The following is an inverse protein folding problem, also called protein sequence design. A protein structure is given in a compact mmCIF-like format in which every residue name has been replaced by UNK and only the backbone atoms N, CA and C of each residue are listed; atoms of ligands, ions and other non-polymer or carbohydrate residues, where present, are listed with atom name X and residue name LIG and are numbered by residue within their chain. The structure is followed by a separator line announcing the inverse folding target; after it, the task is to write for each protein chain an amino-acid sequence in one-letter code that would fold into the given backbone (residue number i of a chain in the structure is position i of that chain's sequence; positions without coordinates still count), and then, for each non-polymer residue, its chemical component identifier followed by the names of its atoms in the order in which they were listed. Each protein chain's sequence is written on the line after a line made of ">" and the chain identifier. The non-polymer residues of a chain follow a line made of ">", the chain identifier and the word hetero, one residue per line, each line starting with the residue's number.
data_IF_464108087125
#
_entry.id   IF_464108087125
#
_cell.length_a   1.000
_cell.length_b   1.000
_cell.length_c   1.000
_cell.angle_alpha   90.00
_cell.angle_beta   90.00
_cell.angle_gamma   90.00
#
_symmetry.space_group_name_H-M   'P 1'
#
loop_
_entity.id
_entity.type
_entity.pdbx_description
1 polymer ?
#
# COMPACT_ATOMS: atom_id res chain seq x y z
N UNK A 1 -3.22 9.76 -14.67
CA UNK A 1 -2.05 8.53 -14.61
C UNK A 1 -1.70 8.00 -13.29
N UNK A 2 -2.08 6.88 -12.61
CA UNK A 2 -1.83 6.29 -11.61
C UNK A 2 -0.49 5.55 -11.56
N UNK A 3 0.57 5.96 -11.31
CA UNK A 3 1.85 5.37 -10.97
C UNK A 3 1.77 4.41 -10.17
N UNK A 4 1.75 2.55 -9.91
CA UNK A 4 2.08 1.71 -9.35
C UNK A 4 3.19 2.00 -8.38
N UNK A 5 4.07 2.09 -7.21
CA UNK A 5 4.96 1.63 -6.09
C UNK A 5 5.41 0.41 -6.20
N UNK A 6 5.25 -0.69 -6.49
CA UNK A 6 5.33 -1.92 -6.41
C UNK A 6 6.02 -2.81 -7.96
N UNK A 7 7.14 -3.92 -8.04
CA UNK A 7 7.32 -3.41 -9.03
C UNK A 7 6.76 -3.94 -10.32
N UNK A 8 6.76 -3.34 -11.83
CA UNK A 8 6.22 -3.72 -12.94
C UNK A 8 6.70 -5.08 -13.12
N UNK A 9 5.49 -5.96 -12.73
CA UNK A 9 4.88 -6.74 -13.30
C UNK A 9 4.40 -6.40 -14.99
N UNK A 10 4.84 -6.37 -15.71
CA UNK A 10 4.48 -6.64 -16.97
C UNK A 10 5.03 -5.36 -18.04
N UNK A 11 6.38 -5.40 -18.73
CA UNK A 11 6.66 -4.61 -20.02
C UNK A 11 5.28 -4.25 -20.54
N UNK A 12 4.29 -3.89 -20.28
CA UNK A 12 3.65 -3.23 -21.32
C UNK A 12 2.35 -1.46 -21.29
N UNK A 13 3.27 -0.76 -21.70
CA UNK A 13 2.49 0.77 -21.89
C UNK A 13 3.37 1.87 -21.31
N UNK A 14 4.73 2.19 -22.36
CA UNK A 14 4.82 3.49 -22.49
C UNK A 14 5.53 3.91 -23.99
N UNK A 15 4.62 4.56 -24.36
CA UNK A 15 4.72 4.94 -25.61
C UNK A 15 4.54 6.14 -25.41
N UNK A 16 5.10 7.75 -25.38
CA UNK A 16 4.36 9.04 -25.30
C UNK A 16 5.22 9.36 -26.48
N UNK A 17 4.13 9.83 -27.42
CA UNK A 17 4.55 11.06 -28.91
C UNK A 17 4.51 12.22 -27.87
N UNK A 18 5.42 12.42 -28.33
CA UNK A 18 5.96 13.98 -27.91
C UNK A 18 5.46 15.29 -28.83
N UNK A 19 4.42 15.91 -28.70
CA UNK A 19 4.31 17.41 -29.58
C UNK A 19 3.41 18.43 -28.76
N UNK A 20 4.34 19.40 -28.88
CA UNK A 20 3.76 20.66 -28.19
C UNK A 20 4.52 21.64 -28.84
N UNK A 21 3.87 22.60 -29.23
CA UNK A 21 2.59 23.57 -28.87
C UNK A 21 2.21 24.35 -30.47
N UNK A 22 1.46 24.60 -30.08
CA UNK A 22 0.78 26.32 -30.62
C UNK A 22 -0.45 27.22 -29.87
N UNK A 23 -0.05 28.55 -29.84
CA UNK A 23 -1.36 29.03 -28.65
C UNK A 23 -2.44 29.62 -29.02
N UNK A 24 -3.59 30.39 -28.12
CA UNK A 24 -4.34 31.20 -28.14
C UNK A 24 -4.49 32.30 -29.17
N UNK A 25 -5.65 32.82 -29.16
CA UNK A 25 -6.71 33.46 -28.04
C UNK A 25 -8.14 33.59 -28.40
N UNK A 26 -8.78 34.21 -27.24
CA UNK A 26 -9.98 35.32 -27.30
C UNK A 26 -11.51 34.55 -27.33
N UNK A 27 -12.45 34.96 -26.32
CA UNK A 27 -13.52 34.78 -26.40
C UNK A 27 -14.51 34.95 -25.04
N UNK A 28 -15.25 36.32 -24.44
CA UNK A 28 -15.40 36.13 -23.33
C UNK A 28 -17.38 35.75 -23.89
N UNK A 29 -18.16 34.66 -22.96
CA UNK A 29 -19.75 35.43 -22.19
C UNK A 29 -19.82 34.92 -21.18
N UNK A 30 -20.86 35.35 -20.33
CA UNK A 30 -21.51 34.87 -19.10
C UNK A 30 -22.96 34.43 -19.46
N UNK A 31 -23.52 33.56 -18.65
CA UNK A 31 -24.78 33.15 -18.66
C UNK A 31 -24.75 31.90 -17.39
N UNK A 32 -25.67 32.37 -16.76
CA UNK A 32 -26.29 31.32 -15.44
C UNK A 32 -27.05 30.48 -15.99
N UNK A 33 -26.40 28.66 -14.71
CA UNK A 33 -27.55 27.33 -14.84
C UNK A 33 -27.36 26.97 -13.35
N UNK A 34 -27.75 27.00 -12.53
CA UNK A 34 -28.08 26.39 -11.28
C UNK A 34 -29.04 25.35 -11.97
N UNK A 35 -28.39 23.85 -11.40
CA UNK A 35 -29.35 22.60 -10.89
C UNK A 35 -28.57 21.54 -10.16
N UNK A 36 -28.98 21.48 -9.27
CA UNK A 36 -28.76 20.17 -8.61
C UNK A 36 -28.63 19.09 -8.28
N UNK A 37 -27.73 19.21 -7.11
CA UNK A 37 -27.40 17.66 -6.20
C UNK A 37 -27.51 18.33 -4.99
N UNK A 38 -28.53 18.20 -4.07
CA UNK A 38 -28.77 17.73 -2.80
C UNK A 38 -28.44 16.32 -2.32
N UNK A 39 -27.52 16.11 -1.47
CA UNK A 39 -27.24 15.56 -0.11
C UNK A 39 -27.01 14.57 -0.64
N UNK A 40 -25.92 13.62 -0.62
CA UNK A 40 -26.23 12.37 -0.58
C UNK A 40 -25.33 12.03 0.55
N UNK A 41 -24.85 12.37 2.10
CA UNK A 41 -24.27 12.27 2.92
C UNK A 41 -24.29 10.51 3.11
N UNK A 42 -23.68 10.13 2.46
CA UNK A 42 -23.19 8.49 3.33
C UNK A 42 -22.58 8.78 4.64
N UNK A 43 -23.41 8.65 5.43
CA UNK A 43 -22.74 8.21 6.96
C UNK A 43 -22.10 7.09 6.77
N UNK A 44 -20.53 7.07 7.17
CA UNK A 44 -19.88 5.89 7.48
C UNK A 44 -20.54 5.98 8.62
N UNK A 45 -21.11 4.69 9.00
CA UNK A 45 -21.10 4.28 9.79
C UNK A 45 -19.89 3.41 10.97
N UNK A 46 -19.08 4.22 11.23
CA UNK A 46 -18.06 3.72 12.13
C UNK A 46 -18.76 2.19 13.25
N UNK A 47 -18.90 1.49 12.60
CA UNK A 47 -18.88 0.19 13.93
C UNK A 47 -17.62 0.32 14.65
N UNK A 48 -18.07 0.91 16.08
CA UNK A 48 -16.83 1.20 17.05
C UNK A 48 -16.24 -0.77 17.34
N UNK A 49 -15.07 -0.83 16.54
CA UNK A 49 -14.58 -2.03 16.63
C UNK A 49 -14.04 -1.86 18.32
N UNK A 50 -14.23 -2.79 19.08
CA UNK A 50 -13.62 -2.47 20.30
C UNK A 50 -12.46 -3.25 20.22
N UNK A 51 -11.26 -2.51 20.02
CA UNK A 51 -9.92 -2.68 20.04
C UNK A 51 -9.87 -3.37 21.45
N UNK A 52 -9.82 -4.61 21.33
CA UNK A 52 -9.08 -5.47 22.21
C UNK A 52 -7.58 -4.95 22.62
N UNK A 53 -6.93 -5.19 23.70
CA UNK A 53 -5.72 -4.24 23.80
C UNK A 53 -4.49 -5.61 23.53
N UNK A 54 -4.34 -4.97 22.32
CA UNK A 54 -3.39 -6.07 21.80
C UNK A 54 -1.89 -5.89 22.32
N UNK A 55 -1.91 -6.92 23.36
CA UNK A 55 -0.31 -7.05 24.22
C UNK A 55 0.84 -6.53 23.10
N UNK A 56 1.55 -6.26 23.53
CA UNK A 56 2.61 -5.42 22.93
C UNK A 56 4.00 -6.07 23.21
N UNK A 57 4.73 -6.91 22.53
CA UNK A 57 4.49 -6.96 21.14
C UNK A 57 3.49 -7.61 20.55
N UNK A 58 2.87 -7.53 19.13
CA UNK A 58 2.33 -8.72 18.82
C UNK A 58 3.76 -9.90 18.89
N UNK A 59 3.04 -11.19 18.96
CA UNK A 59 3.70 -12.29 18.95
C UNK A 59 3.05 -13.21 18.11
N UNK A 60 2.02 -13.10 17.80
CA UNK A 60 1.13 -14.19 16.90
C UNK A 60 0.45 -12.99 16.06
N UNK A 61 0.17 -13.97 14.68
CA UNK A 61 -1.18 -13.69 13.42
C UNK A 61 -1.63 -12.86 13.93
N UNK A 62 -2.83 -13.09 14.76
CA UNK A 62 -3.95 -12.35 15.16
C UNK A 62 -3.29 -11.14 16.44
N UNK A 63 -2.52 -11.42 16.73
CA UNK A 63 -2.23 -9.75 17.51
C UNK A 63 -1.46 -9.00 16.54
N UNK A 64 -0.84 -9.55 15.41
CA UNK A 64 0.03 -8.66 14.75
C UNK A 64 -1.22 -7.80 13.73
N UNK A 65 -2.47 -8.89 13.10
CA UNK A 65 -3.51 -8.38 12.60
C UNK A 65 -4.29 -7.19 13.65
N UNK A 66 -4.83 -7.61 14.64
CA UNK A 66 -4.87 -6.28 15.86
C UNK A 66 -4.17 -5.14 15.69
N UNK A 67 -3.04 -5.29 15.97
CA UNK A 67 -2.04 -4.46 15.94
C UNK A 67 -1.87 -3.36 14.76
N UNK A 68 -1.89 -4.12 13.29
CA UNK A 68 -2.10 -3.31 11.93
C UNK A 68 -3.57 -2.66 11.56
N UNK A 69 -4.44 -3.11 12.12
CA UNK A 69 -5.49 -2.11 12.15
C UNK A 69 -5.35 -0.53 12.35
N UNK A 70 -6.21 0.00 10.66
CA UNK A 70 -6.41 0.97 11.30
C UNK A 70 -5.50 2.51 10.43
N UNK A 71 -5.58 3.57 10.68
CA UNK A 71 -4.77 4.46 9.47
C UNK A 71 -3.37 4.67 9.66
N UNK A 72 -2.46 4.86 9.46
CA UNK A 72 -0.98 5.05 9.49
C UNK A 72 -0.62 6.37 8.43
N UNK A 73 0.39 7.39 8.65
CA UNK A 73 1.26 8.08 8.40
C UNK A 73 2.12 7.08 7.61
N UNK A 74 2.35 7.43 6.21
CA UNK A 74 2.87 6.65 5.66
C UNK A 74 4.62 7.43 4.76
N UNK A 75 5.71 7.27 5.46
CA UNK A 75 7.06 7.78 4.77
C UNK A 75 8.02 6.66 4.01
N UNK A 76 8.42 7.12 2.18
CA UNK A 76 9.08 5.71 2.04
C UNK A 76 10.54 6.63 1.61
N UNK A 77 11.53 6.05 1.92
CA UNK A 77 12.74 5.93 0.85
C UNK A 77 13.12 5.52 0.08
N UNK A 78 13.22 5.30 -1.21
CA UNK A 78 13.64 4.10 -2.65
C UNK A 78 15.21 4.65 -2.57
N UNK A 79 16.10 3.98 -2.73
CA UNK A 79 17.43 3.97 -3.17
C UNK A 79 18.13 3.01 -3.88
N UNK A 80 18.19 3.03 -5.28
CA UNK A 80 18.57 2.36 -5.91
C UNK A 80 19.63 2.29 -6.73
N UNK A 81 20.82 1.71 -6.87
CA UNK A 81 22.04 1.39 -7.76
C UNK A 81 21.77 1.39 -8.73
N UNK A 82 21.04 -0.01 -9.48
CA UNK A 82 20.22 -0.24 -10.61
C UNK A 82 19.10 -0.75 -10.72
N UNK A 83 18.85 -0.25 -11.90
CA UNK A 83 17.27 -0.12 -12.27
C UNK A 83 16.28 0.55 -10.97
N UNK A 84 15.01 0.37 -11.56
CA UNK A 84 14.32 1.15 -10.25
C UNK A 84 14.42 2.92 -10.59
N UNK A 85 13.77 3.12 -9.69
CA UNK A 85 13.85 5.09 -9.62
C UNK A 85 13.93 5.07 -7.88
N UNK A 86 14.91 5.97 -7.65
CA UNK A 86 15.17 6.72 -6.40
C UNK A 86 14.39 7.38 -6.17
N UNK A 87 14.04 8.11 -4.95
CA UNK A 87 13.37 8.94 -4.34
C UNK A 87 12.35 8.95 -3.07
N UNK A 88 11.31 9.40 -3.37
CA UNK A 88 10.89 9.60 -1.84
C UNK A 88 8.96 9.00 -1.96
N UNK A 89 8.09 8.29 -1.15
CA UNK A 89 7.38 9.00 -1.36
C UNK A 89 6.41 9.76 0.21
N UNK A 90 5.35 10.51 0.52
CA UNK A 90 4.46 10.65 1.58
C UNK A 90 3.04 10.56 1.61
N UNK A 91 2.65 9.89 2.02
CA UNK A 91 0.78 9.37 2.14
C UNK A 91 0.51 8.83 3.84
N UNK A 92 -0.86 7.91 2.96
CA UNK A 92 -1.58 7.74 4.02
C UNK A 92 -1.48 6.06 3.95
N UNK A 93 -1.69 5.26 4.41
CA UNK A 93 -2.69 3.76 4.42
C UNK A 93 -3.27 3.25 5.50
N UNK A 94 -3.84 2.77 4.67
CA UNK A 94 -5.08 2.43 6.17
C UNK A 94 -4.92 0.45 5.92
N UNK A 95 -5.55 -0.26 6.60
CA UNK A 95 -5.64 -1.55 6.82
C UNK A 95 -7.45 -1.98 7.84
N UNK A 96 -7.79 -2.32 6.60
CA UNK A 96 -9.14 -2.44 6.90
C UNK A 96 -10.27 -3.66 6.83
N UNK A 97 -10.75 -3.95 7.46
CA UNK A 97 -11.46 -5.45 7.61
C UNK A 97 -11.86 -5.52 6.83
N UNK A 98 -11.80 -7.28 5.54
CA UNK A 98 -12.40 -7.75 4.70
C UNK A 98 -12.97 -8.93 4.81
N UNK A 99 -14.36 -8.45 5.21
CA UNK A 99 -15.73 -9.82 5.43
C UNK A 99 -15.88 -10.49 4.70
N UNK A 100 -15.49 -11.87 4.25
CA UNK A 100 -15.02 -13.05 3.53
C UNK A 100 -16.00 -14.07 3.73
N UNK A 101 -16.59 -15.17 3.34
CA UNK A 101 -17.24 -16.43 3.92
C UNK A 101 -16.63 -17.39 4.01
N UNK A 102 -15.44 -17.21 3.43
CA UNK A 102 -14.65 -18.88 3.80
C UNK A 102 -12.83 -18.39 4.58
N UNK A 103 -13.00 -16.92 4.52
CA UNK A 103 -11.57 -16.89 5.15
C UNK A 103 -11.90 -15.48 6.28
N UNK A 104 -11.36 -15.83 7.39
CA UNK A 104 -11.17 -14.95 8.43
C UNK A 104 -10.41 -14.31 8.78
N UNK A 105 -10.46 -13.20 9.18
CA UNK A 105 -9.35 -12.18 9.30
C UNK A 105 -8.28 -11.62 8.44
N UNK A 106 -9.31 -11.21 6.97
CA UNK A 106 -8.26 -10.34 6.22
C UNK A 106 -8.70 -8.64 6.14
N UNK A 107 -7.55 -8.38 6.32
CA UNK A 107 -7.41 -7.09 5.90
C UNK A 107 -6.75 -6.33 4.30
N UNK A 108 -7.78 -5.81 4.22
CA UNK A 108 -7.50 -4.83 2.89
C UNK A 108 -6.25 -3.50 3.14
N UNK A 109 -5.17 -3.68 2.65
CA UNK A 109 -4.35 -2.91 2.61
C UNK A 109 -4.54 -1.93 1.65
N UNK A 110 -4.81 -0.14 1.54
CA UNK A 110 -4.69 0.67 0.81
C UNK A 110 -3.80 1.79 1.00
N UNK A 111 -2.82 2.03 0.11
CA UNK A 111 -1.31 2.80 0.51
C UNK A 111 -1.80 4.20 -0.82
N UNK A 112 -2.24 5.40 -0.82
CA UNK A 112 -2.13 6.43 -1.65
C UNK A 112 -1.15 7.80 -0.99
N UNK A 113 -0.69 8.40 -1.92
CA UNK A 113 0.08 9.33 -1.53
C UNK A 113 1.17 10.24 -2.82
N UNK A 114 2.39 10.74 -2.31
CA UNK A 114 2.33 11.88 -3.32
C UNK A 114 4.00 11.05 -3.36
N UNK A 115 4.66 10.50 -4.64
CA UNK A 115 5.87 10.64 -4.86
C UNK A 115 6.74 11.75 -5.12
N UNK A 116 7.76 11.82 -5.23
CA UNK A 116 9.40 12.31 -5.79
C UNK A 116 10.53 11.46 -6.66
N UNK A 117 10.35 11.29 -7.20
CA UNK A 117 11.20 10.30 -8.20
C UNK A 117 12.27 10.85 -9.02
N UNK A 118 13.14 10.13 -9.20
CA UNK A 118 14.21 10.53 -10.42
C UNK A 118 15.00 11.74 -9.64
N UNK A 119 16.29 12.05 -10.70
CA UNK A 119 17.28 12.79 -10.38
C UNK A 119 16.30 14.60 -11.04
N UNK A 120 15.17 14.10 -12.12
CA UNK A 120 14.81 15.21 -12.14
C UNK A 120 13.69 16.25 -11.08
N UNK A 121 13.37 15.05 -9.57
CA UNK A 121 12.45 15.16 -8.66
C UNK A 121 10.82 15.35 -9.24
N UNK A 122 10.71 14.91 -10.45
CA UNK A 122 9.18 14.47 -10.48
C UNK A 122 8.44 14.17 -9.53
N UNK A 123 6.76 14.71 -9.58
CA UNK A 123 5.77 14.61 -8.73
C UNK A 123 4.94 14.00 -9.03
N UNK A 124 4.09 12.43 -8.70
CA UNK A 124 3.31 11.67 -9.00
C UNK A 124 2.69 11.07 -7.60
N UNK A 125 1.48 11.23 -8.49
CA UNK A 125 0.39 10.66 -7.19
C UNK A 125 0.23 8.86 -7.70
N UNK A 126 0.44 8.54 -6.30
CA UNK A 126 0.52 7.26 -6.65
C UNK A 126 -0.47 6.40 -4.89
N UNK A 127 -0.39 4.72 -5.22
CA UNK A 127 -1.40 4.51 -4.99
C UNK A 127 -1.13 2.54 -5.04
N UNK A 128 -1.26 2.09 -3.96
CA UNK A 128 -1.07 0.47 -3.93
C UNK A 128 -2.01 0.22 -3.15
N UNK A 129 -2.91 -1.27 -3.48
CA UNK A 129 -3.61 -2.60 -2.81
C UNK A 129 -3.02 -3.52 -2.51
N UNK A 130 -3.30 -4.18 -1.43
CA UNK A 130 -2.76 -5.83 -0.98
C UNK A 130 -4.34 -6.11 -0.25
N UNK A 131 -3.95 -7.14 -0.19
CA UNK A 131 -5.10 -8.47 0.61
C UNK A 131 -3.58 -8.97 1.80
N UNK A 132 -4.03 -9.18 2.81
CA UNK A 132 -3.18 -9.84 3.92
C UNK A 132 -4.15 -10.57 4.53
N UNK A 133 -4.11 -11.90 4.56
CA UNK A 133 -4.52 -13.08 5.40
C UNK A 133 -3.85 -13.58 6.65
N UNK A 134 -4.82 -13.37 7.87
CA UNK A 134 -3.92 -13.62 9.10
C UNK A 134 -5.17 -14.94 9.44
N UNK A 135 -5.54 -15.72 8.80
CA UNK A 135 -6.40 -16.96 9.05
C UNK A 135 -5.50 -18.00 9.70
N UNK A 136 -4.32 -18.33 8.90
CA UNK A 136 -3.86 -19.55 8.56
C UNK A 136 -2.15 -19.48 9.73
N UNK A 137 -1.52 -20.25 9.93
CA UNK A 137 -0.53 -20.27 10.40
C UNK A 137 0.94 -19.16 10.30
N UNK A 138 1.03 -18.77 9.31
CA UNK A 138 2.03 -17.64 8.67
C UNK A 138 0.84 -16.68 7.74
N UNK A 139 1.37 -15.39 8.21
CA UNK A 139 0.21 -14.22 7.85
C UNK A 139 0.70 -14.13 5.75
N UNK A 140 -0.77 -14.58 5.05
CA UNK A 140 -0.02 -14.77 3.62
C UNK A 140 -0.27 -12.95 3.26
N UNK A 141 0.38 -12.26 2.41
CA UNK A 141 0.00 -11.48 1.51
C UNK A 141 0.05 -11.27 0.30
N UNK A 142 -0.92 -10.85 -0.38
CA UNK A 142 -1.20 -10.76 -2.12
C UNK A 142 -1.39 -9.83 -2.83
N UNK A 143 -1.06 -9.34 -3.83
CA UNK A 143 -1.39 -8.38 -4.60
C UNK A 143 -2.67 -8.15 -4.85
N UNK A 144 -3.12 -7.14 -4.67
CA UNK A 144 -4.71 -6.98 -5.46
C UNK A 144 -4.96 -6.65 -6.53
N UNK A 145 -5.04 -7.50 -7.74
CA UNK A 145 -5.42 -7.38 -8.98
C UNK A 145 -7.13 -7.51 -9.03
N UNK A 146 -7.85 -7.12 -8.08
CA UNK A 146 -9.39 -7.19 -8.58
C UNK A 146 -10.14 -6.03 -9.00
N UNK A 147 -10.92 -6.33 -10.46
CA UNK A 147 -11.54 -5.13 -10.84
C UNK A 147 -12.78 -4.90 -10.12
N UNK A 148 -13.29 -5.44 -9.83
CA UNK A 148 -14.25 -5.21 -8.86
C UNK A 148 -13.54 -4.89 -7.09
N UNK A 149 -14.78 -4.68 -6.48
CA UNK A 149 -14.44 -3.85 -4.87
C UNK A 149 -15.08 -5.29 -4.30
N UNK A 150 -16.16 -6.31 -4.79
CA UNK A 150 -16.77 -7.10 -3.92
C UNK A 150 -15.31 -8.59 -3.20
N UNK A 151 -15.74 -8.47 -1.94
CA UNK A 151 -14.97 -9.21 -1.06
C UNK A 151 -14.45 -10.81 -1.59
N UNK A 152 -15.40 -11.30 -2.52
CA UNK A 152 -15.34 -12.32 -3.20
C UNK A 152 -14.43 -12.38 -4.51
N UNK A 153 -14.54 -10.93 -5.29
CA UNK A 153 -13.57 -10.75 -6.16
C UNK A 153 -12.23 -9.85 -5.68
N UNK A 154 -12.07 -9.29 -4.81
CA UNK A 154 -10.50 -9.46 -3.95
C UNK A 154 -10.05 -10.55 -4.00
N UNK A 155 -10.58 -11.21 -3.25
CA UNK A 155 -10.15 -12.60 -2.80
C UNK A 155 -9.51 -13.39 -4.23
N UNK A 156 -10.87 -13.88 -5.03
CA UNK A 156 -10.39 -14.49 -6.29
C UNK A 156 -9.50 -13.64 -6.87
N UNK A 157 -9.20 -12.34 -7.44
CA UNK A 157 -8.22 -11.50 -7.86
C UNK A 157 -6.49 -11.88 -6.98
N UNK A 158 -6.50 -12.22 -6.23
CA UNK A 158 -5.68 -12.31 -5.15
C UNK A 158 -4.12 -13.40 -5.87
N UNK A 159 -3.02 -12.45 -5.88
CA UNK A 159 -2.28 -13.12 -6.46
C UNK A 159 -0.92 -13.27 -5.03
N UNK A 160 -0.63 -14.19 -4.91
CA UNK A 160 0.81 -14.26 -3.50
C UNK A 160 1.75 -13.59 -3.78
N UNK A 161 1.88 -12.58 -2.42
CA UNK A 161 3.47 -11.59 -2.83
C UNK A 161 4.53 -12.35 -2.13
N UNK A 162 4.32 -12.54 -0.50
CA UNK A 162 5.39 -12.91 0.52
C UNK A 162 4.28 -13.70 1.29
N UNK A 163 4.66 -13.92 2.30
CA UNK A 163 3.86 -14.58 3.91
C UNK A 163 4.90 -14.39 4.88
N UNK A 164 4.51 -13.89 6.19
CA UNK A 164 5.43 -13.49 7.09
C UNK A 164 4.90 -14.54 8.49
N UNK A 165 6.19 -15.07 8.64
CA UNK A 165 6.28 -15.82 9.78
C UNK A 165 6.62 -15.56 11.12
N UNK A 166 5.10 -15.50 11.97
CA UNK A 166 5.39 -14.60 12.92
C UNK A 166 5.66 -15.54 14.26
N UNK A 167 5.56 -16.72 13.79
CA UNK A 167 6.13 -17.86 15.26
C UNK A 167 7.51 -18.19 15.20
N UNK A 168 8.14 -18.28 13.57
CA UNK A 168 9.21 -18.75 13.84
C UNK A 168 10.53 -17.47 14.28
N UNK A 169 9.95 -16.06 14.29
CA UNK A 169 10.93 -15.16 14.73
C UNK A 169 10.23 -15.06 16.34
N UNK A 170 10.93 -15.15 17.54
CA UNK A 170 10.41 -14.95 18.87
C UNK A 170 9.74 -13.84 18.91
N UNK A 171 10.83 -12.74 18.07
CA UNK A 171 10.31 -11.51 18.24
C UNK A 171 10.91 -10.89 17.07
N UNK A 172 10.22 -9.38 17.01
CA UNK A 172 10.96 -8.64 15.73
C UNK A 172 12.24 -8.39 15.78
N UNK A 173 12.62 -8.35 14.49
CA UNK A 173 12.29 -8.31 13.29
C UNK A 173 11.87 -9.60 12.20
N UNK A 174 10.41 -9.13 11.67
CA UNK A 174 9.72 -10.52 11.38
C UNK A 174 10.66 -10.33 9.38
N UNK A 175 11.41 -11.57 9.37
CA UNK A 175 11.74 -11.88 7.66
C UNK A 175 11.20 -12.18 6.93
N UNK A 176 10.94 -11.85 5.37
CA UNK A 176 10.36 -12.76 4.58
C UNK A 176 11.30 -12.11 3.23
N UNK A 177 10.81 -12.88 2.29
CA UNK A 177 11.16 -12.65 1.15
C UNK A 177 9.43 -12.88 -0.53
N UNK A 178 10.28 -12.46 -1.50
CA UNK A 178 9.46 -12.16 -2.40
C UNK A 178 10.50 -12.27 -3.53
N UNK A 179 10.32 -13.58 -4.70
CA UNK A 179 11.22 -13.88 -6.04
C UNK A 179 10.74 -12.79 -6.50
N UNK A 180 11.00 -12.22 -7.49
CA UNK A 180 10.62 -11.34 -8.28
C UNK A 180 11.02 -11.50 -9.51
N UNK A 181 10.13 -12.37 -10.33
CA UNK A 181 11.07 -13.13 -11.58
C UNK A 181 12.95 -13.31 -11.70
N UNK A 182 14.08 -12.68 -12.04
CA UNK A 182 15.31 -12.73 -12.04
C UNK A 182 15.76 -12.62 -10.52
N UNK A 183 14.81 -11.31 -9.70
CA UNK A 183 15.60 -10.53 -9.14
C UNK A 183 14.15 -11.12 -7.78
N UNK A 184 15.57 -11.01 -6.78
CA UNK A 184 15.42 -11.27 -4.97
C UNK A 184 14.91 -10.25 -4.32
N UNK A 185 13.68 -9.84 -3.57
CA UNK A 185 13.46 -9.31 -2.75
C UNK A 185 13.14 -9.51 -0.89
N UNK A 186 14.55 -9.56 -0.43
CA UNK A 186 14.17 -9.69 0.85
C UNK A 186 13.71 -8.79 1.70
N UNK A 187 12.29 -8.89 2.56
CA UNK A 187 11.66 -8.17 3.31
C UNK A 187 12.00 -8.13 5.07
N UNK A 188 11.68 -6.77 5.57
CA UNK A 188 12.06 -7.12 7.00
C UNK A 188 10.81 -6.33 7.68
N UNK A 189 9.99 -6.96 8.46
CA UNK A 189 8.93 -5.55 9.35
C UNK A 189 9.67 -5.69 10.18
N UNK A 190 9.56 -4.60 11.10
CA UNK A 190 10.01 -4.28 11.92
C UNK A 190 9.44 -3.54 12.84
N UNK A 191 8.25 -3.88 14.32
CA UNK A 191 7.64 -3.39 15.13
C UNK A 191 8.57 -2.29 15.95
N UNK A 192 8.68 -1.08 16.23
CA UNK A 192 9.56 -0.03 16.42
C UNK A 192 8.84 0.26 17.59
N UNK A 193 7.65 0.63 17.52
CA UNK A 193 6.40 1.06 18.76
C UNK A 193 5.17 0.24 18.83
N UNK A 194 4.36 0.66 19.75
CA UNK A 194 2.66 0.46 19.65
C UNK A 194 2.03 1.41 18.65
N UNK A 195 2.91 2.46 18.48
CA UNK A 195 1.94 3.46 16.92
C UNK A 195 2.85 3.77 16.19
N UNK A 196 4.09 3.00 15.97
CA UNK A 196 5.36 2.70 14.52
C UNK A 196 5.67 1.48 14.40
N UNK A 197 5.42 1.05 13.03
CA UNK A 197 6.33 -0.06 12.52
C UNK A 197 7.06 0.50 11.02
N UNK A 198 8.36 -0.25 10.64
CA UNK A 198 8.82 -0.10 8.98
C UNK A 198 9.22 -1.55 8.48
N UNK A 199 8.94 -1.38 7.69
CA UNK A 199 9.18 -1.90 6.44
C UNK A 199 10.51 -1.82 5.47
N UNK A 200 11.31 -2.66 5.67
CA UNK A 200 12.78 -2.71 4.82
C UNK A 200 13.06 -3.83 3.89
N UNK A 201 12.66 -3.37 2.51
CA UNK A 201 13.02 -4.18 1.46
C UNK A 201 14.36 -4.28 0.95
N UNK A 202 15.06 -4.83 0.74
CA UNK A 202 16.62 -5.22 0.23
C UNK A 202 15.85 -6.07 -0.96
N UNK A 203 16.43 -5.47 -2.45
CA UNK A 203 15.82 -5.67 -3.63
C UNK A 203 17.83 -5.69 -3.90
N UNK A 204 17.84 -7.19 -4.91
CA UNK A 204 18.83 -7.87 -5.35
C UNK A 204 19.03 -8.98 -6.43
N UNK A 205 19.24 -8.28 -7.38
CA UNK A 205 19.25 -9.37 -9.00
C UNK A 205 19.61 -8.35 -10.16
N UNK A 206 19.73 -9.09 -11.18
CA UNK A 206 20.32 -8.26 -12.80
C UNK A 206 19.21 -7.05 -12.94
N UNK A 207 17.91 -7.20 -12.83
CA UNK A 207 17.43 -5.66 -13.14
C UNK A 207 17.63 -4.75 -12.22
N UNK A 208 17.28 -5.11 -10.73
CA UNK A 208 17.23 -4.03 -10.03
C UNK A 208 18.00 -4.68 -8.27
N UNK A 209 18.58 -3.85 -7.81
CA UNK A 209 19.57 -3.37 -6.57
C UNK A 209 19.43 -2.43 -6.40
N UNK A 210 18.41 -2.33 -4.67
CA UNK A 210 18.23 -1.42 -3.71
C UNK A 210 17.46 -1.48 -2.58
N UNK A 211 16.94 -0.74 -2.24
CA UNK A 211 16.36 -0.39 -0.73
C UNK A 211 15.30 0.52 -0.65
N UNK A 212 13.77 -0.34 -0.50
CA UNK A 212 12.53 0.76 -0.09
C UNK A 212 13.03 0.38 1.43
N UNK A 213 12.84 2.19 1.98
CA UNK A 213 12.62 1.76 3.01
C UNK A 213 11.32 2.40 3.72
N UNK A 214 10.29 1.91 4.39
CA UNK A 214 8.95 2.56 5.08
C UNK A 214 8.89 2.18 6.21
N UNK A 215 8.35 3.83 6.34
CA UNK A 215 7.98 4.19 8.31
C UNK A 215 6.50 4.08 7.78
N UNK A 216 5.90 3.64 9.06
CA UNK A 216 4.49 3.62 9.36
C UNK A 216 4.25 4.30 10.64
N UNK A 217 3.40 5.56 10.59
CA UNK A 217 2.70 6.08 12.51
C UNK A 217 1.50 5.97 12.38
N UNK A 218 1.01 5.58 13.75
CA UNK A 218 -0.22 5.08 13.55
C UNK A 218 -1.23 6.68 13.76
N UNK A 219 -2.17 7.08 12.58
CA UNK A 219 -3.05 7.92 12.89
C UNK A 219 -4.06 8.02 14.08
N UNK A 220 -3.38 8.64 14.93
CA UNK A 220 -4.60 8.60 16.27
C UNK A 220 -5.68 9.81 15.42
N UNK A 221 -7.15 9.19 15.39
CA UNK A 221 -8.72 10.18 15.16
C UNK A 221 -8.58 11.09 16.25
N UNK A 222 -8.58 12.39 15.46
CA UNK A 222 -9.00 13.02 16.41
C UNK A 222 -10.24 12.96 17.47
N UNK A 223 -10.13 13.24 18.71
CA UNK A 223 -11.57 13.27 19.31
C UNK A 223 -11.96 13.99 19.31
#
# INVERSE_FOLDING_TARGET
>A
MQYYLVPPTDYRYITALLSLPRATPSGRHCHSATPWWMRSSLLLTLSRMTAGSATWPPRTAAALHSYLLGGWALEKAMDYRRGGVSGTFTGVTTFAPLEHRERAALLLYKEEGQAVLGAERSTFQASKSLLWDFGGEQVEVFFDEAKDRSPEAVVRGARFFHHIDVAAAAESPFQFEHPCLADMYRGTLCLDAPDSFRMLWRVNGPNKDGTIDATYTRIKAAI
#
